data_IF_861045405639
#
_entry.id   IF_861045405639
#
_cell.length_a   1.000
_cell.length_b   1.000
_cell.length_c   1.000
_cell.angle_alpha   90.00
_cell.angle_beta   90.00
_cell.angle_gamma   90.00
#
_symmetry.space_group_name_H-M   'P 1'
#
loop_
_entity.id
_entity.type
_entity.pdbx_description
1 polymer ?
#
# COMPACT_ATOMS: atom_id res chain seq x y z
N UNK A 1 9.28 64.82 -25.53
CA UNK A 1 9.89 63.75 -24.96
C UNK A 1 9.31 62.21 -24.95
N UNK A 2 8.89 62.19 -26.47
CA UNK A 2 9.15 61.68 -27.17
C UNK A 2 10.84 60.99 -27.32
N UNK A 3 10.86 59.68 -28.13
CA UNK A 3 10.59 58.83 -28.66
C UNK A 3 10.78 57.08 -28.64
N UNK A 4 10.15 56.41 -28.74
CA UNK A 4 9.91 55.24 -28.87
C UNK A 4 10.50 54.24 -29.77
N UNK A 5 10.35 53.11 -30.17
CA UNK A 5 10.63 52.46 -31.45
C UNK A 5 11.53 50.78 -31.19
N UNK A 6 11.47 49.81 -31.73
CA UNK A 6 10.56 48.78 -32.70
C UNK A 6 10.82 47.51 -32.53
N UNK A 7 9.77 47.04 -32.91
CA UNK A 7 9.12 45.63 -33.38
C UNK A 7 10.02 45.16 -34.94
N UNK A 8 11.06 44.13 -34.93
CA UNK A 8 11.08 43.74 -37.15
C UNK A 8 11.25 42.34 -36.59
N UNK A 9 10.20 40.87 -36.59
CA UNK A 9 9.52 41.03 -37.83
C UNK A 9 10.47 39.82 -39.02
N UNK A 10 10.32 38.88 -39.45
CA UNK A 10 10.85 38.13 -40.71
C UNK A 10 11.30 36.85 -40.92
N UNK A 11 10.18 36.44 -41.50
CA UNK A 11 10.44 34.52 -42.11
C UNK A 11 11.29 34.65 -43.78
N UNK A 12 11.41 33.65 -43.79
CA UNK A 12 12.07 33.76 -44.86
C UNK A 12 12.50 31.74 -44.66
N UNK A 13 12.29 30.96 -45.83
CA UNK A 13 11.55 30.88 -47.46
C UNK A 13 12.76 30.60 -48.00
N UNK A 14 12.29 28.91 -48.30
CA UNK A 14 12.19 28.46 -49.69
C UNK A 14 13.59 27.74 -49.91
N UNK A 15 14.23 26.58 -50.64
CA UNK A 15 13.23 25.69 -51.75
C UNK A 15 14.02 24.74 -52.26
N UNK A 16 13.58 23.11 -52.22
CA UNK A 16 14.27 22.43 -52.66
C UNK A 16 15.45 22.15 -53.50
N UNK A 17 15.61 20.71 -54.27
CA UNK A 17 16.58 20.49 -54.90
C UNK A 17 16.91 19.06 -54.60
N UNK A 18 16.30 17.99 -55.83
CA UNK A 18 16.97 16.65 -55.83
C UNK A 18 18.09 16.47 -56.59
N UNK A 19 18.64 15.04 -55.84
CA UNK A 19 19.10 14.62 -57.08
C UNK A 19 19.24 12.90 -56.17
N UNK A 20 18.84 11.76 -56.94
CA UNK A 20 19.28 10.66 -56.77
C UNK A 20 21.09 10.02 -56.94
N UNK A 21 20.72 9.11 -56.47
CA UNK A 21 21.60 7.92 -56.89
C UNK A 21 22.19 6.95 -55.73
N UNK A 22 21.11 5.74 -56.24
CA UNK A 22 21.43 4.91 -54.90
C UNK A 22 22.54 3.82 -55.22
N UNK A 23 23.00 2.79 -54.34
CA UNK A 23 23.31 1.90 -54.49
C UNK A 23 22.93 0.79 -53.54
N UNK A 24 22.28 -0.44 -53.73
CA UNK A 24 22.42 -1.75 -53.08
C UNK A 24 23.25 -1.93 -51.45
N UNK A 25 22.95 -2.72 -50.97
CA UNK A 25 21.50 -3.68 -50.39
C UNK A 25 22.17 -4.21 -49.25
N UNK A 26 21.56 -5.19 -48.20
CA UNK A 26 21.30 -6.11 -47.39
C UNK A 26 20.90 -5.86 -45.91
N UNK A 27 19.49 -6.58 -46.23
CA UNK A 27 18.76 -6.78 -45.41
C UNK A 27 19.42 -8.10 -44.14
N UNK A 28 19.50 -8.12 -42.88
CA UNK A 28 19.54 -9.07 -42.41
C UNK A 28 18.16 -8.58 -40.96
N UNK A 29 17.22 -9.10 -41.40
CA UNK A 29 16.47 -9.72 -40.02
C UNK A 29 17.23 -10.64 -38.90
N UNK A 30 16.99 -10.22 -37.52
CA UNK A 30 17.68 -11.15 -36.80
C UNK A 30 16.56 -10.99 -35.57
N UNK A 31 15.17 -11.96 -35.91
CA UNK A 31 14.97 -12.55 -35.43
C UNK A 31 15.75 -13.23 -33.76
N UNK A 32 16.04 -13.00 -32.76
CA UNK A 32 16.22 -13.41 -31.51
C UNK A 32 14.98 -13.88 -30.68
N UNK A 33 14.56 -14.88 -30.49
CA UNK A 33 13.33 -15.59 -29.57
C UNK A 33 14.12 -15.94 -28.27
N UNK A 34 13.93 -15.51 -27.43
CA UNK A 34 13.78 -15.75 -26.02
C UNK A 34 13.82 -17.11 -25.49
N UNK A 35 14.58 -18.05 -25.76
CA UNK A 35 14.54 -19.32 -25.22
C UNK A 35 14.83 -19.68 -23.86
N UNK A 36 13.80 -19.69 -22.96
CA UNK A 36 14.34 -20.58 -21.47
C UNK A 36 14.74 -21.21 -21.37
N UNK A 37 16.09 -21.14 -20.62
CA UNK A 37 16.96 -22.19 -20.28
C UNK A 37 16.74 -21.99 -18.76
N UNK A 38 15.72 -23.38 -18.59
CA UNK A 38 16.18 -23.63 -17.33
C UNK A 38 17.11 -24.80 -17.00
N UNK A 39 18.37 -23.92 -16.54
CA UNK A 39 19.65 -24.35 -15.95
C UNK A 39 19.38 -25.03 -14.21
N UNK A 40 19.49 -26.46 -14.09
CA UNK A 40 19.83 -27.28 -12.75
C UNK A 40 21.24 -27.07 -12.90
N UNK A 41 21.99 -26.69 -12.01
CA UNK A 41 23.55 -26.59 -11.49
C UNK A 41 23.17 -27.48 -10.00
N UNK A 42 23.53 -28.55 -10.39
CA UNK A 42 24.53 -29.78 -9.59
C UNK A 42 25.80 -29.31 -8.70
N UNK A 43 25.75 -29.20 -6.86
CA UNK A 43 26.97 -28.86 -6.88
C UNK A 43 28.37 -29.23 -6.73
N UNK A 44 29.16 -28.34 -6.66
CA UNK A 44 30.38 -28.85 -6.07
C UNK A 44 31.10 -27.23 -4.80
N UNK A 45 30.99 -27.54 -4.14
CA UNK A 45 31.37 -26.86 -3.16
C UNK A 45 32.77 -26.02 -3.07
N UNK A 46 33.12 -24.49 -2.50
CA UNK A 46 33.81 -24.04 -1.72
C UNK A 46 33.72 -23.34 -0.80
N UNK A 47 34.42 -24.25 0.40
CA UNK A 47 34.25 -23.85 2.04
C UNK A 47 34.26 -22.79 2.31
N UNK A 48 33.71 -22.12 2.45
CA UNK A 48 33.44 -20.97 3.94
C UNK A 48 32.58 -21.21 4.70
N UNK A 49 33.54 -21.01 5.97
CA UNK A 49 32.65 -21.71 7.33
C UNK A 49 31.12 -20.63 7.52
N UNK A 50 30.42 -21.61 7.11
CA UNK A 50 28.92 -21.27 7.99
C UNK A 50 27.99 -22.51 8.22
N UNK A 51 28.73 -23.57 8.56
CA UNK A 51 28.09 -24.28 9.05
C UNK A 51 27.75 -24.50 11.13
N UNK A 52 27.25 -23.47 11.61
CA UNK A 52 26.57 -23.89 12.85
C UNK A 52 25.27 -23.44 12.88
N UNK A 53 24.42 -24.01 12.19
CA UNK A 53 23.30 -24.93 12.96
C UNK A 53 21.89 -23.77 12.91
N UNK A 54 21.37 -23.89 11.90
CA UNK A 54 20.20 -23.61 11.97
C UNK A 54 18.79 -24.06 12.31
N UNK A 55 19.60 -25.39 12.88
CA UNK A 55 18.67 -26.27 14.02
C UNK A 55 18.84 -26.07 15.31
N UNK A 56 20.33 -25.91 15.77
CA UNK A 56 20.63 -25.80 17.28
C UNK A 56 20.09 -24.47 18.37
N UNK A 57 20.31 -23.89 17.11
CA UNK A 57 19.48 -22.53 17.79
C UNK A 57 18.14 -22.42 17.96
N UNK A 58 17.57 -23.36 17.40
CA UNK A 58 16.01 -23.77 18.22
C UNK A 58 15.76 -24.29 19.40
N UNK A 59 16.91 -24.44 20.44
CA UNK A 59 16.83 -25.30 21.41
C UNK A 59 17.14 -24.84 22.80
N UNK A 60 17.57 -23.49 22.63
CA UNK A 60 17.67 -22.64 24.57
C UNK A 60 16.85 -21.66 24.07
N UNK A 61 16.23 -21.28 23.09
CA UNK A 61 14.80 -19.82 23.22
C UNK A 61 13.68 -20.52 23.70
N UNK A 62 13.05 -21.75 22.78
CA UNK A 62 12.23 -22.83 23.04
C UNK A 62 12.38 -23.35 24.51
N UNK A 63 13.32 -23.19 25.38
CA UNK A 63 13.22 -23.38 26.50
C UNK A 63 12.40 -22.80 27.71
N UNK A 64 11.76 -21.47 26.94
CA UNK A 64 11.63 -20.07 27.64
C UNK A 64 9.84 -20.51 26.99
N UNK A 65 9.94 -20.41 25.66
CA UNK A 65 8.77 -20.16 24.78
C UNK A 65 8.41 -21.28 23.97
N UNK A 66 8.22 -22.30 25.04
CA UNK A 66 7.80 -23.49 24.53
C UNK A 66 6.61 -23.31 24.00
N UNK A 67 6.20 -24.02 22.83
CA UNK A 67 4.79 -23.84 22.01
C UNK A 67 4.60 -22.59 20.92
N UNK A 68 5.81 -21.59 20.87
CA UNK A 68 5.50 -20.51 19.88
C UNK A 68 5.49 -21.08 18.78
N UNK A 69 4.26 -20.58 17.92
CA UNK A 69 4.20 -20.82 16.34
C UNK A 69 5.64 -20.76 15.70
N UNK A 70 5.69 -21.29 14.52
CA UNK A 70 6.79 -21.68 13.70
C UNK A 70 6.38 -19.92 12.51
N UNK A 71 7.27 -19.16 12.78
CA UNK A 71 7.00 -17.82 11.95
C UNK A 71 6.90 -18.05 9.93
N UNK A 72 7.50 -18.81 10.17
CA UNK A 72 7.61 -19.20 8.79
C UNK A 72 7.16 -20.71 8.24
N UNK A 73 5.62 -21.19 8.51
CA UNK A 73 5.47 -22.54 7.99
C UNK A 73 6.10 -23.29 6.87
N UNK A 74 7.24 -24.34 7.12
CA UNK A 74 7.73 -24.97 6.40
C UNK A 74 9.07 -24.25 5.71
N UNK A 75 9.49 -23.78 6.27
CA UNK A 75 10.53 -23.21 6.36
C UNK A 75 11.61 -23.22 8.08
N UNK A 76 12.40 -23.90 8.26
CA UNK A 76 13.36 -24.20 9.36
C UNK A 76 14.41 -23.25 9.78
N UNK A 77 13.87 -21.68 10.68
CA UNK A 77 14.63 -20.80 10.83
C UNK A 77 14.90 -20.39 12.15
N UNK A 78 16.17 -20.38 12.54
CA UNK A 78 16.07 -19.91 13.96
C UNK A 78 15.62 -18.94 14.57
N UNK A 79 15.17 -18.38 15.70
CA UNK A 79 14.65 -17.69 16.68
C UNK A 79 15.56 -16.55 16.30
N UNK A 80 16.64 -16.37 16.37
CA UNK A 80 17.95 -15.72 16.39
C UNK A 80 18.47 -15.28 15.19
N UNK A 81 17.80 -15.53 13.71
CA UNK A 81 18.37 -15.10 12.48
C UNK A 81 17.62 -13.79 12.12
N UNK A 82 16.48 -13.94 13.05
CA UNK A 82 15.37 -12.59 13.04
C UNK A 82 15.87 -12.04 14.10
N UNK A 83 15.84 -11.85 15.65
CA UNK A 83 15.47 -11.66 16.29
C UNK A 83 17.21 -11.00 16.87
N UNK A 84 17.98 -11.91 17.12
CA UNK A 84 19.20 -11.79 17.40
C UNK A 84 19.27 -12.23 18.66
N UNK A 85 19.78 -11.69 19.79
CA UNK A 85 20.24 -12.64 21.22
C UNK A 85 20.77 -13.63 21.46
N UNK A 86 20.97 -14.19 22.25
CA UNK A 86 21.67 -15.78 22.81
C UNK A 86 21.19 -16.86 22.95
N UNK A 87 21.31 -17.74 22.11
CA UNK A 87 20.23 -18.52 22.14
C UNK A 87 20.82 -19.79 22.67
N UNK A 88 21.98 -19.96 23.76
CA UNK A 88 22.87 -20.69 24.41
C UNK A 88 22.60 -19.95 25.74
N UNK A 89 22.08 -19.34 26.01
CA UNK A 89 21.78 -18.48 27.56
C UNK A 89 20.42 -19.15 28.04
N UNK A 90 20.48 -19.29 29.28
CA UNK A 90 19.11 -19.72 30.28
C UNK A 90 18.56 -18.91 31.08
N UNK A 91 18.73 -17.58 30.78
CA UNK A 91 18.20 -16.57 31.64
C UNK A 91 17.87 -15.44 30.42
N UNK A 92 16.55 -14.90 30.83
CA UNK A 92 16.06 -13.80 30.02
C UNK A 92 16.74 -13.03 29.89
N UNK A 93 17.71 -12.45 31.14
CA UNK A 93 18.61 -11.09 30.96
C UNK A 93 20.03 -11.10 29.90
N UNK A 94 20.29 -12.78 30.22
CA UNK A 94 21.55 -13.21 29.06
C UNK A 94 21.03 -13.23 27.49
N UNK A 95 20.06 -13.66 27.41
CA UNK A 95 19.57 -14.53 26.30
C UNK A 95 18.48 -13.02 25.79
N UNK A 96 18.25 -11.97 26.07
CA UNK A 96 17.37 -10.95 25.39
C UNK A 96 18.87 -10.21 25.19
N UNK A 97 18.21 -9.14 24.16
CA UNK A 97 19.22 -8.35 24.16
C UNK A 97 18.08 -6.67 24.66
N UNK A 98 19.19 -5.86 25.17
CA UNK A 98 18.45 -5.10 26.73
C UNK A 98 18.31 -3.63 25.51
N UNK A 99 17.61 -2.83 26.28
CA UNK A 99 16.94 -1.33 25.57
C UNK A 99 18.45 -0.79 25.64
N UNK A 100 20.08 -1.07 25.27
CA UNK A 100 21.08 0.03 25.75
C UNK A 100 20.85 1.02 24.75
N UNK A 101 21.17 2.43 25.38
CA UNK A 101 20.83 3.81 24.50
C UNK A 101 19.30 4.32 23.80
N UNK A 102 18.37 3.64 24.02
CA UNK A 102 17.22 3.95 23.55
C UNK A 102 16.60 5.37 24.65
N UNK A 103 16.61 6.28 23.57
CA UNK A 103 16.00 7.40 23.77
C UNK A 103 14.49 7.93 24.10
N UNK A 104 13.56 7.92 25.09
CA UNK A 104 12.21 7.93 25.03
C UNK A 104 11.68 6.60 25.52
N UNK A 105 10.08 7.26 26.02
CA UNK A 105 9.15 6.04 26.49
C UNK A 105 8.23 6.14 25.46
N UNK A 106 8.02 6.47 24.51
CA UNK A 106 7.28 5.96 23.76
C UNK A 106 7.42 5.79 21.80
N UNK A 107 7.39 4.55 21.26
CA UNK A 107 7.72 4.47 19.81
C UNK A 107 6.91 5.36 18.86
N UNK A 108 7.56 6.89 19.05
CA UNK A 108 6.93 8.20 18.06
C UNK A 108 7.74 7.60 16.63
N UNK A 109 7.67 8.66 15.49
CA UNK A 109 7.98 8.36 13.89
C UNK A 109 9.28 9.04 14.04
N UNK A 110 9.97 9.58 15.35
CA UNK A 110 11.17 10.36 15.00
C UNK A 110 12.07 10.00 16.41
N UNK A 111 11.58 8.91 17.06
CA UNK A 111 12.29 8.61 17.99
C UNK A 111 12.78 7.29 18.69
N UNK A 112 13.24 6.64 18.03
CA UNK A 112 13.81 5.32 17.63
C UNK A 112 15.23 5.71 17.77
N UNK A 113 16.07 6.31 18.46
CA UNK A 113 17.27 6.39 19.12
C UNK A 113 17.57 5.23 19.89
N UNK A 114 17.33 3.86 19.41
CA UNK A 114 17.67 2.47 20.00
C UNK A 114 18.74 2.25 19.57
N UNK A 115 19.57 1.21 20.09
CA UNK A 115 20.69 0.12 19.58
C UNK A 115 19.87 -0.43 18.28
N UNK A 116 20.47 -0.42 17.32
CA UNK A 116 19.91 -1.50 16.01
C UNK A 116 19.42 -2.54 16.81
N UNK A 117 20.32 -3.35 16.83
CA UNK A 117 20.33 -4.90 17.89
C UNK A 117 19.01 -5.10 18.56
N UNK A 118 18.90 -4.01 19.50
CA UNK A 118 17.50 -3.86 20.13
C UNK A 118 15.90 -3.94 19.24
N UNK A 119 16.12 -2.74 18.49
CA UNK A 119 15.45 -3.05 17.47
C UNK A 119 14.69 -4.16 16.82
N UNK A 120 16.20 -4.55 15.79
CA UNK A 120 15.92 -6.12 15.83
C UNK A 120 15.18 -7.35 16.77
N UNK A 121 15.31 -7.19 17.95
CA UNK A 121 15.17 -7.93 18.51
C UNK A 121 14.18 -7.36 19.18
N UNK A 122 12.98 -6.42 18.94
CA UNK A 122 11.43 -6.24 19.40
C UNK A 122 10.84 -6.50 18.20
N UNK A 123 11.34 -6.45 16.86
CA UNK A 123 10.70 -6.07 15.88
C UNK A 123 11.84 -6.46 14.04
N UNK A 124 12.10 -7.21 13.74
CA UNK A 124 13.02 -8.09 13.15
C UNK A 124 12.21 -7.43 11.69
N UNK A 125 10.76 -6.63 11.64
CA UNK A 125 10.44 -5.99 10.33
C UNK A 125 10.40 -5.04 10.22
N UNK A 126 10.97 -3.90 10.89
CA UNK A 126 11.15 -2.64 11.31
C UNK A 126 11.76 -2.65 10.00
N UNK A 127 11.52 -1.51 9.14
CA UNK A 127 12.06 -0.89 8.05
C UNK A 127 13.61 -0.35 8.17
N UNK A 128 13.89 -0.31 9.37
CA UNK A 128 15.38 0.35 9.54
C UNK A 128 16.45 -1.01 9.04
N UNK A 129 16.18 -1.95 9.58
CA UNK A 129 16.40 -3.33 9.99
C UNK A 129 16.33 -4.66 9.16
N UNK A 130 14.91 -4.38 7.97
CA UNK A 130 14.47 -5.06 7.46
C UNK A 130 15.58 -6.16 6.49
N UNK A 131 16.22 -5.29 6.02
CA UNK A 131 17.35 -5.81 4.86
C UNK A 131 18.14 -7.16 5.48
N UNK A 132 18.55 -7.10 6.87
CA UNK A 132 19.15 -7.74 7.72
C UNK A 132 18.24 -8.84 8.00
N UNK A 133 17.03 -8.87 8.13
CA UNK A 133 16.04 -10.28 8.50
C UNK A 133 15.06 -10.28 7.46
N UNK A 134 14.36 -9.78 7.25
CA UNK A 134 13.66 -10.25 5.58
C UNK A 134 14.31 -10.46 4.38
N UNK A 135 15.05 -9.53 4.00
CA UNK A 135 16.05 -8.68 2.94
C UNK A 135 16.87 -10.35 2.66
N UNK A 136 17.31 -11.26 3.94
CA UNK A 136 18.28 -12.32 3.23
C UNK A 136 17.12 -13.13 2.86
N UNK A 137 16.00 -13.26 2.55
CA UNK A 137 15.03 -13.99 1.40
C UNK A 137 13.98 -13.27 0.56
N UNK A 138 13.80 -12.47 0.70
CA UNK A 138 12.95 -11.27 0.46
C UNK A 138 13.67 -9.66 -0.38
N UNK A 139 14.80 -10.70 -1.29
CA UNK A 139 15.58 -9.29 -1.72
C UNK A 139 14.72 -8.33 -2.73
N UNK A 140 15.25 -7.48 -1.99
CA UNK A 140 14.12 -6.21 -3.41
C UNK A 140 13.17 -5.58 -2.43
N UNK A 141 12.55 -6.66 -2.15
CA UNK A 141 11.37 -5.85 -1.43
C UNK A 141 11.66 -4.33 -0.38
N UNK A 142 12.52 -4.64 0.38
CA UNK A 142 12.65 -3.89 1.59
C UNK A 142 12.76 -2.75 1.03
N UNK A 143 13.82 -2.46 0.25
CA UNK A 143 14.09 -1.33 -0.94
C UNK A 143 12.77 -0.91 -0.98
N UNK A 144 11.82 -1.21 -1.95
CA UNK A 144 10.49 -1.07 -2.56
C UNK A 144 9.49 -0.50 -1.41
N UNK A 145 9.45 -1.13 -0.49
CA UNK A 145 8.70 -1.25 0.20
C UNK A 145 8.78 0.64 1.44
N UNK A 146 9.91 0.86 1.38
CA UNK A 146 11.04 1.64 1.56
C UNK A 146 10.03 3.19 1.10
N UNK A 147 10.28 3.03 -0.06
CA UNK A 147 10.05 4.32 -1.16
C UNK A 147 8.61 4.14 -1.52
N UNK A 148 7.41 3.44 -1.04
CA UNK A 148 6.01 2.73 -1.13
C UNK A 148 5.23 3.87 -0.53
N UNK A 149 3.87 4.41 -1.22
CA UNK A 149 2.86 5.31 -0.55
C UNK A 149 2.70 4.76 0.86
N UNK A 150 2.90 3.52 1.08
CA UNK A 150 2.02 2.85 2.49
C UNK A 150 3.47 3.13 3.67
N UNK A 151 4.70 3.60 3.00
CA UNK A 151 6.05 3.87 3.75
C UNK A 151 6.39 5.55 4.04
N UNK A 152 5.92 5.92 2.57
CA UNK A 152 6.51 7.74 2.85
C UNK A 152 5.61 8.50 3.22
N UNK A 153 3.92 8.09 2.60
CA UNK A 153 2.43 8.81 2.49
C UNK A 153 2.97 10.21 1.54
N UNK A 154 3.98 10.01 0.78
CA UNK A 154 4.43 11.54 -0.16
C UNK A 154 2.74 12.12 -0.94
N UNK A 155 1.75 10.94 -1.30
CA UNK A 155 0.55 11.72 -1.93
C UNK A 155 -0.79 11.92 -0.97
N UNK A 156 -0.49 11.80 0.16
CA UNK A 156 -1.31 11.99 1.15
C UNK A 156 -0.99 13.46 1.39
N UNK A 157 0.51 13.68 2.02
CA UNK A 157 0.89 15.17 2.68
C UNK A 157 0.71 16.14 1.59
N UNK A 158 0.82 15.73 0.10
CA UNK A 158 0.78 17.03 -0.59
C UNK A 158 -0.07 17.81 -0.88
N UNK A 159 -1.67 16.85 -1.16
CA UNK A 159 -2.74 17.65 -1.20
C UNK A 159 -3.32 18.43 -0.25
N UNK A 160 -2.75 18.12 0.84
CA UNK A 160 -3.00 19.38 2.32
C UNK A 160 -2.24 20.35 2.25
N UNK A 161 -0.63 20.13 2.13
CA UNK A 161 0.70 21.12 2.10
C UNK A 161 0.05 22.22 1.13
N UNK A 162 -0.22 21.37 -0.14
CA UNK A 162 -0.53 22.53 -1.51
C UNK A 162 -1.75 23.74 -1.02
N UNK A 163 -2.66 22.61 -0.66
CA UNK A 163 -3.98 23.88 -0.24
C UNK A 163 -3.88 24.36 1.14
N UNK A 164 -3.03 24.34 1.59
CA UNK A 164 -2.57 25.21 3.10
C UNK A 164 -1.53 26.36 3.09
N UNK A 165 -0.87 25.96 1.60
CA UNK A 165 0.22 27.05 0.82
C UNK A 165 1.53 26.64 1.87
N UNK A 166 1.68 25.47 2.58
CA UNK A 166 3.24 25.06 3.15
C UNK A 166 3.75 25.20 1.78
N UNK A 167 3.65 24.33 0.50
CA UNK A 167 4.30 24.00 -0.81
C UNK A 167 3.42 25.31 -1.56
N UNK A 168 4.47 25.07 -2.52
CA UNK A 168 4.00 25.95 -3.74
C UNK A 168 4.00 25.00 -5.50
N UNK A 169 3.84 23.84 -4.73
CA UNK A 169 3.68 22.75 -6.27
C UNK A 169 2.92 21.59 -5.80
N UNK A 170 2.21 21.03 -6.66
CA UNK A 170 1.85 19.52 -6.40
C UNK A 170 2.27 18.24 -6.59
N UNK A 171 3.57 18.16 -6.02
CA UNK A 171 5.09 17.58 -6.75
C UNK A 171 5.27 16.96 -5.15
N UNK A 172 5.40 15.74 -5.07
CA UNK A 172 6.13 15.43 -4.25
C UNK A 172 7.47 16.07 -3.33
N UNK A 173 7.20 16.83 -2.00
CA UNK A 173 8.48 17.17 -1.37
C UNK A 173 8.59 16.60 -0.28
N UNK A 174 7.69 15.91 0.71
CA UNK A 174 8.00 15.62 2.58
C UNK A 174 7.26 14.28 2.17
N UNK A 175 8.34 13.24 2.91
CA UNK A 175 8.00 11.83 3.09
C UNK A 175 7.92 11.73 4.73
N UNK A 176 7.54 10.84 4.78
CA UNK A 176 7.60 10.51 6.66
C UNK A 176 8.79 10.32 7.29
N UNK A 177 9.90 9.77 6.23
CA UNK A 177 11.06 9.95 6.32
C UNK A 177 12.10 10.41 5.12
N UNK A 178 13.07 10.78 5.31
CA UNK A 178 14.34 11.51 3.98
C UNK A 178 14.27 10.01 2.99
N UNK A 179 13.69 10.12 2.14
CA UNK A 179 14.27 8.72 0.69
C UNK A 179 14.41 9.37 -0.25
N UNK A 180 15.69 8.97 -0.94
CA UNK A 180 15.66 8.77 -2.23
C UNK A 180 16.21 7.58 -3.21
N UNK A 181 15.71 7.94 -4.47
CA UNK A 181 15.31 7.41 -5.30
C UNK A 181 16.38 7.08 -6.17
N UNK A 182 17.75 6.20 -6.26
CA UNK A 182 18.94 6.02 -6.97
C UNK A 182 19.31 4.97 -7.17
N UNK A 183 18.89 4.13 -7.45
CA UNK A 183 18.78 2.27 -7.17
C UNK A 183 18.04 2.22 -9.00
N UNK A 184 17.66 2.64 -9.72
CA UNK A 184 16.82 2.91 -10.84
C UNK A 184 16.33 3.68 -11.83
N UNK A 185 15.27 3.54 -12.59
CA UNK A 185 14.61 4.39 -13.34
C UNK A 185 13.81 4.84 -12.90
N UNK A 186 13.62 6.39 -12.41
CA UNK A 186 12.85 7.22 -11.69
C UNK A 186 11.54 7.67 -13.08
N UNK A 187 10.56 7.69 -13.09
CA UNK A 187 9.55 7.85 -13.99
C UNK A 187 8.67 9.03 -13.70
N UNK A 188 9.82 9.97 -14.28
CA UNK A 188 9.20 11.52 -13.93
C UNK A 188 7.57 11.90 -14.92
N UNK A 189 7.71 11.19 -16.23
CA UNK A 189 6.82 11.39 -16.58
C UNK A 189 5.40 10.76 -15.87
N UNK A 190 5.50 10.00 -15.31
CA UNK A 190 4.55 9.16 -14.61
C UNK A 190 4.19 9.82 -13.01
N UNK A 191 4.67 10.61 -12.46
CA UNK A 191 4.86 11.61 -11.63
C UNK A 191 5.85 11.16 -10.58
N UNK A 192 6.35 10.31 -10.29
CA UNK A 192 7.96 9.86 -10.17
C UNK A 192 8.93 10.50 -9.30
N UNK A 193 8.83 11.07 -8.45
CA UNK A 193 10.45 12.16 -7.91
C UNK A 193 11.62 10.98 -7.34
N UNK A 194 12.53 11.79 -7.26
CA UNK A 194 13.93 11.20 -6.96
C UNK A 194 13.86 10.89 -5.85
N UNK A 195 13.87 11.98 -5.02
CA UNK A 195 14.04 12.34 -3.03
C UNK A 195 12.47 12.73 -2.89
N UNK A 196 12.31 12.52 -1.18
CA UNK A 196 11.67 13.31 -0.67
C UNK A 196 12.58 13.60 0.53
N UNK A 197 12.28 14.97 1.50
CA UNK A 197 12.50 15.29 2.33
C UNK A 197 11.53 14.61 3.54
N UNK A 198 12.14 14.06 4.97
CA UNK A 198 11.22 13.89 6.02
C UNK A 198 10.67 14.96 6.10
N UNK A 199 9.41 15.11 6.82
CA UNK A 199 8.43 15.97 7.27
C UNK A 199 9.06 16.86 8.34
N UNK A 200 10.03 17.90 8.42
CA UNK A 200 10.63 18.37 9.60
C UNK A 200 9.79 18.43 10.66
N UNK A 201 10.40 18.83 11.88
CA UNK A 201 9.87 18.99 12.74
C UNK A 201 9.14 20.29 13.51
N UNK A 202 7.88 20.27 14.80
CA UNK A 202 7.76 21.57 14.87
C UNK A 202 8.50 22.15 15.34
N UNK A 203 8.52 23.56 14.88
CA UNK A 203 9.01 24.69 15.01
C UNK A 203 8.61 26.02 16.09
N UNK A 204 8.84 25.69 17.14
CA UNK A 204 8.26 26.35 18.49
C UNK A 204 8.86 27.66 18.11
N UNK A 205 9.50 28.44 17.30
CA UNK A 205 9.69 29.65 16.66
C UNK A 205 8.88 29.90 15.72
N UNK A 206 8.32 29.37 15.03
CA UNK A 206 7.41 29.84 13.71
C UNK A 206 6.45 30.63 14.52
N UNK A 207 5.79 31.76 13.14
CA UNK A 207 4.96 32.54 13.65
C UNK A 207 3.58 31.45 13.60
N UNK A 208 2.72 31.15 14.72
CA UNK A 208 1.40 30.33 15.27
C UNK A 208 0.68 30.74 14.17
N UNK A 209 0.01 32.28 13.89
CA UNK A 209 -0.59 32.74 13.14
C UNK A 209 -0.84 32.58 12.20
N UNK A 210 -0.05 32.07 11.16
CA UNK A 210 -0.36 31.46 9.93
C UNK A 210 -0.30 29.50 10.38
N UNK A 211 -1.51 29.76 8.63
CA UNK A 211 -2.17 28.58 8.70
C UNK A 211 -1.26 27.43 8.62
N UNK A 212 0.06 27.85 7.62
CA UNK A 212 0.63 27.26 7.17
C UNK A 212 1.73 26.43 8.58
N UNK A 213 2.00 27.03 9.28
CA UNK A 213 2.60 26.80 10.37
C UNK A 213 1.89 25.59 11.10
N UNK A 214 0.64 25.99 11.70
CA UNK A 214 -0.14 24.49 12.18
C UNK A 214 -0.64 23.81 11.40
N UNK A 215 -0.53 23.88 10.15
CA UNK A 215 -0.90 22.33 9.24
C UNK A 215 0.18 21.18 8.99
N UNK A 216 1.36 21.52 9.48
CA UNK A 216 2.67 20.84 9.48
C UNK A 216 3.14 20.05 10.10
N UNK A 217 2.22 20.68 11.73
CA UNK A 217 2.44 19.84 12.68
C UNK A 217 1.23 18.78 13.01
N UNK A 218 -0.01 19.06 12.55
CA UNK A 218 -1.68 17.59 12.06
C UNK A 218 -0.73 17.06 11.42
N UNK A 219 -0.05 16.42 10.06
CA UNK A 219 0.13 15.38 9.74
C UNK A 219 1.24 14.65 10.24
N UNK A 220 2.07 15.06 11.04
CA UNK A 220 2.94 14.41 12.52
C UNK A 220 2.30 13.59 13.11
N UNK A 221 1.24 14.62 14.14
CA UNK A 221 0.42 14.15 14.75
C UNK A 221 -0.75 12.83 14.61
N UNK A 222 -1.80 13.53 13.82
CA UNK A 222 -2.36 12.36 13.06
C UNK A 222 -2.33 11.31 11.99
N UNK A 223 -1.37 11.39 11.13
CA UNK A 223 -1.03 10.86 9.68
C UNK A 223 0.13 9.77 10.37
N UNK A 224 0.90 10.04 10.99
CA UNK A 224 1.74 9.14 11.37
C UNK A 224 1.78 8.43 12.02
N UNK A 225 1.00 7.69 12.50
CA UNK A 225 0.42 7.23 13.15
C UNK A 225 -0.13 5.75 12.11
N UNK A 226 -0.26 5.96 11.03
CA UNK A 226 -1.02 4.90 9.65
C UNK A 226 -0.07 4.02 8.60
N UNK A 227 1.18 5.17 8.92
CA UNK A 227 2.71 4.76 7.96
C UNK A 227 3.35 3.62 8.85
N UNK A 228 4.21 3.05 8.01
CA UNK A 228 5.07 1.39 8.06
C UNK A 228 6.16 2.13 8.99
N UNK A 229 6.57 2.75 9.46
CA UNK A 229 7.32 3.22 10.45
C UNK A 229 7.20 3.32 11.91
N UNK A 230 5.76 3.24 12.24
CA UNK A 230 5.23 3.16 13.58
C UNK A 230 4.41 1.97 13.92
N UNK A 231 4.14 1.70 15.10
CA UNK A 231 3.09 1.27 15.18
C UNK A 231 1.50 1.83 15.25
N UNK A 232 0.75 0.80 15.22
CA UNK A 232 -1.12 1.32 14.90
C UNK A 232 -0.96 2.15 16.73
N UNK A 233 -1.65 2.64 16.71
CA UNK A 233 -2.43 3.22 18.36
C UNK A 233 -3.15 1.93 18.70
N UNK A 234 -2.97 2.16 20.29
CA UNK A 234 -2.85 0.42 20.97
C UNK A 234 -4.54 0.41 21.51
N UNK A 235 -5.71 0.10 20.39
CA UNK A 235 -6.92 0.67 20.62
C UNK A 235 -7.68 -0.72 19.85
N UNK A 236 -8.65 -1.52 20.10
CA UNK A 236 -9.55 -2.59 19.38
C UNK A 236 -9.72 -1.89 17.90
N UNK A 237 -9.62 -2.95 17.22
CA UNK A 237 -9.51 -2.58 15.79
C UNK A 237 -7.96 -2.10 15.20
N UNK A 238 -7.30 -1.46 15.82
CA UNK A 238 -6.02 -0.43 15.79
C UNK A 238 -4.79 -1.39 15.71
N UNK A 239 -4.58 -2.68 16.30
CA UNK A 239 -3.64 -3.21 16.95
C UNK A 239 -2.74 -3.77 15.99
N UNK A 240 -1.85 -3.42 15.48
CA UNK A 240 -0.88 -3.66 14.33
C UNK A 240 0.93 -3.44 14.61
N UNK A 241 1.67 -4.21 14.37
CA UNK A 241 2.69 -3.66 14.65
C UNK A 241 3.16 -2.71 13.11
N UNK A 242 4.58 -2.65 13.13
CA UNK A 242 4.78 -1.91 12.15
C UNK A 242 6.13 -2.33 10.56
N UNK A 243 6.69 -2.11 9.96
CA UNK A 243 7.34 -2.27 8.44
C UNK A 243 6.47 -3.40 7.84
N UNK A 244 7.03 -4.57 7.89
CA UNK A 244 6.72 -5.87 7.02
C UNK A 244 5.04 -6.58 8.14
N UNK A 245 5.54 -6.38 8.81
CA UNK A 245 4.91 -7.03 10.75
C UNK A 245 3.30 -6.16 10.48
N UNK A 246 3.60 -5.37 10.00
CA UNK A 246 2.40 -4.07 9.81
C UNK A 246 1.29 -4.95 9.26
N UNK A 247 1.61 -5.63 8.16
CA UNK A 247 0.45 -6.44 7.42
C UNK A 247 0.35 -8.01 7.74
N UNK A 248 2.00 -8.58 7.25
CA UNK A 248 2.27 -9.85 7.36
C UNK A 248 1.85 -10.73 8.97
N UNK A 249 2.18 -10.27 9.87
CA UNK A 249 1.61 -10.65 10.98
C UNK A 249 -0.04 -10.28 12.10
N UNK A 250 -0.98 -10.73 11.56
CA UNK A 250 -2.34 -9.85 11.80
C UNK A 250 -2.01 -10.44 13.42
N UNK A 251 -3.34 -9.40 13.93
CA UNK A 251 -3.58 -8.96 15.22
C UNK A 251 -5.14 -9.42 15.72
N UNK A 252 -5.76 -10.17 16.55
CA UNK A 252 -7.21 -9.90 16.56
C UNK A 252 -7.67 -8.48 16.78
N UNK A 253 -8.42 -8.66 16.48
CA UNK A 253 -9.65 -7.37 17.09
C UNK A 253 -9.03 -6.89 18.21
N UNK A 254 -9.08 -7.33 19.50
CA UNK A 254 -8.89 -6.71 20.80
C UNK A 254 -7.77 -7.17 20.90
N UNK A 255 -6.70 -7.47 19.97
CA UNK A 255 -5.30 -7.33 20.43
C UNK A 255 -5.16 -8.68 21.25
N UNK A 256 -6.13 -9.48 21.62
CA UNK A 256 -5.34 -10.34 22.71
C UNK A 256 -4.66 -11.99 21.63
N UNK A 257 -3.57 -12.45 21.88
CA UNK A 257 -2.89 -13.80 21.50
C UNK A 257 -3.65 -14.49 21.64
N UNK A 258 -3.51 -15.52 20.75
CA UNK A 258 -4.05 -16.96 20.31
C UNK A 258 -2.89 -18.28 20.05
N UNK A 259 -1.24 -17.06 20.90
CA UNK A 259 0.21 -17.85 20.59
C UNK A 259 -0.23 -18.87 21.70
N UNK A 260 0.55 -20.45 21.35
CA UNK A 260 0.44 -21.32 22.61
C UNK A 260 2.00 -21.20 23.83
N UNK A 261 2.50 -20.04 23.45
CA UNK A 261 3.69 -19.43 24.47
C UNK A 261 3.29 -18.82 25.28
N UNK A 262 3.80 -19.87 26.40
CA UNK A 262 3.49 -19.41 28.01
C UNK A 262 3.79 -18.28 28.70
N UNK A 263 4.44 -17.37 27.65
CA UNK A 263 5.03 -15.96 27.98
C UNK A 263 4.58 -15.12 27.86
N UNK A 264 3.51 -15.37 27.08
CA UNK A 264 2.82 -14.42 25.71
C UNK A 264 1.87 -14.24 26.58
N UNK A 265 1.39 -12.99 27.09
CA UNK A 265 -0.51 -13.10 28.05
C UNK A 265 -1.57 -13.31 27.35
N UNK A 266 -2.54 -14.11 27.62
CA UNK A 266 -3.32 -13.98 26.78
C UNK A 266 -4.81 -13.09 26.92
N UNK A 267 -4.24 -12.27 27.90
CA UNK A 267 -5.98 -11.75 28.60
C UNK A 267 -4.95 -9.64 28.56
N UNK A 268 -4.07 -9.83 28.04
CA UNK A 268 -3.25 -8.30 27.45
C UNK A 268 -3.52 -7.92 26.22
N UNK A 269 -3.77 -7.26 25.44
CA UNK A 269 -4.21 -6.93 24.53
C UNK A 269 -2.70 -6.43 23.83
N UNK A 270 -2.34 -6.13 22.49
CA UNK A 270 -1.39 -5.53 22.05
C UNK A 270 -0.23 -6.80 21.77
N UNK A 271 -0.24 -7.82 21.40
CA UNK A 271 0.33 -9.01 20.70
C UNK A 271 -0.54 -9.75 19.47
N UNK A 272 -0.06 -10.15 18.41
CA UNK A 272 -0.38 -10.61 17.16
C UNK A 272 -1.17 -12.17 17.97
N UNK A 273 -2.62 -12.07 16.99
CA UNK A 273 -2.84 -13.65 16.98
C UNK A 273 -2.02 -14.53 17.46
N UNK A 274 -0.76 -14.90 16.47
CA UNK A 274 -0.15 -16.23 16.49
C UNK A 274 1.58 -15.53 15.74
N UNK A 275 2.60 -15.89 16.38
CA UNK A 275 3.96 -15.33 15.99
C UNK A 275 4.05 -16.41 14.46
N UNK A 276 3.39 -16.29 13.47
CA UNK A 276 3.18 -16.37 12.45
C UNK A 276 2.83 -15.50 11.12
N UNK A 277 3.55 -15.57 10.21
CA UNK A 277 3.39 -14.78 8.81
C UNK A 277 2.68 -15.25 7.93
N UNK A 278 1.45 -14.46 7.03
CA UNK A 278 0.69 -14.93 6.38
C UNK A 278 0.70 -14.26 5.07
N UNK A 279 0.42 -14.26 3.54
CA UNK A 279 0.24 -13.92 2.64
C UNK A 279 -1.45 -13.69 2.81
N UNK A 280 -2.15 -14.28 3.33
CA UNK A 280 -3.92 -14.34 3.38
C UNK A 280 -3.93 -13.57 3.88
N UNK A 281 -3.59 -11.76 3.48
CA UNK A 281 -4.72 -11.18 3.87
C UNK A 281 -5.69 -10.32 3.81
N UNK A 282 -6.97 -10.25 4.74
CA UNK A 282 -8.07 -9.87 4.35
C UNK A 282 -8.44 -8.51 4.76
N UNK A 283 -9.23 -7.75 4.30
CA UNK A 283 -9.53 -6.53 3.95
C UNK A 283 -9.70 -5.54 5.36
N UNK A 284 -9.88 -6.37 6.51
CA UNK A 284 -9.55 -6.03 8.10
C UNK A 284 -8.23 -5.52 8.15
N UNK A 285 -7.15 -6.52 7.59
CA UNK A 285 -5.82 -5.67 7.76
C UNK A 285 -5.31 -4.57 6.52
N UNK A 286 -5.87 -4.03 6.17
CA UNK A 286 -6.00 -3.11 5.42
C UNK A 286 -6.56 -1.96 6.00
N UNK A 287 -8.06 -2.36 6.37
CA UNK A 287 -8.85 -1.32 6.94
C UNK A 287 -8.08 -0.64 8.68
N UNK A 288 -7.36 -0.97 9.02
CA UNK A 288 -6.67 -0.75 10.38
C UNK A 288 -6.10 1.06 9.98
N UNK A 289 -5.38 1.09 9.19
CA UNK A 289 -5.30 2.24 8.41
C UNK A 289 -6.04 2.97 7.63
N UNK A 290 -6.37 2.33 6.57
CA UNK A 290 -7.53 2.54 5.45
C UNK A 290 -9.24 2.89 5.75
N UNK A 291 -9.19 3.24 7.48
CA UNK A 291 -10.24 3.73 7.66
C UNK A 291 -10.35 5.10 8.11
N UNK A 292 -9.30 5.95 7.78
CA UNK A 292 -9.66 7.53 7.84
C UNK A 292 -8.69 7.63 6.19
N UNK A 293 -8.79 9.48 6.00
CA UNK A 293 -8.54 9.38 4.65
C UNK A 293 -9.13 8.78 3.27
N UNK A 294 -10.26 9.43 2.78
CA UNK A 294 -10.97 9.07 1.57
C UNK A 294 -11.83 7.61 1.99
N UNK A 295 -11.77 7.16 3.52
CA UNK A 295 -12.30 6.05 3.72
C UNK A 295 -12.59 5.11 3.06
N UNK A 296 -12.18 4.64 2.24
CA UNK A 296 -12.16 3.66 0.83
C UNK A 296 -12.27 1.98 2.38
N UNK A 297 -11.46 1.62 3.28
CA UNK A 297 -11.64 0.50 3.81
C UNK A 297 -13.17 0.58 4.30
N UNK A 298 -14.19 1.50 4.95
CA UNK A 298 -14.83 2.00 5.04
C UNK A 298 -16.09 1.15 4.43
N UNK A 299 -16.10 2.18 3.09
CA UNK A 299 -16.63 2.09 1.94
C UNK A 299 -17.02 0.76 1.42
N UNK A 300 -15.68 0.67 0.77
CA UNK A 300 -15.32 -1.59 0.64
C UNK A 300 -16.34 -2.11 1.09
N UNK A 301 -16.34 -1.88 2.60
CA UNK A 301 -17.14 -2.91 3.20
C UNK A 301 -18.95 -2.46 3.45
N UNK A 302 -19.23 -1.28 3.19
CA UNK A 302 -20.92 -0.79 3.03
C UNK A 302 -20.77 0.03 4.75
N UNK A 303 -19.71 0.01 5.32
CA UNK A 303 -19.63 1.21 6.66
C UNK A 303 -19.01 2.72 6.41
N UNK A 304 -19.82 3.03 7.39
CA UNK A 304 -19.61 4.98 7.52
C UNK A 304 -18.99 5.01 8.79
N UNK A 305 -18.79 6.35 9.14
CA UNK A 305 -18.46 6.95 10.96
C UNK A 305 -19.71 7.88 11.22
N UNK A 306 -20.21 7.06 12.16
CA UNK A 306 -21.41 7.93 12.91
C UNK A 306 -21.32 9.33 13.41
N UNK A 307 -22.08 10.17 13.08
CA UNK A 307 -22.28 11.60 13.66
C UNK A 307 -21.82 11.61 14.93
N UNK A 308 -21.16 12.36 15.66
CA UNK A 308 -20.41 12.58 16.88
C UNK A 308 -21.50 12.45 17.65
N UNK A 309 -21.96 11.89 19.04
CA UNK A 309 -22.93 11.94 19.72
C UNK A 309 -24.47 10.93 19.65
N UNK A 310 -24.18 10.42 18.25
CA UNK A 310 -25.32 9.68 17.50
C UNK A 310 -24.94 8.18 18.67
N UNK A 311 -26.55 7.80 19.57
CA UNK A 311 -25.99 6.25 20.14
C UNK A 311 -25.69 5.26 18.85
N UNK A 312 -24.53 4.53 19.72
CA UNK A 312 -23.70 3.58 18.54
C UNK A 312 -23.79 2.72 19.96
N UNK A 313 -23.54 1.16 19.18
CA UNK A 313 -22.69 0.04 19.67
C UNK A 313 -23.46 -1.13 19.92
N UNK A 314 -23.30 -2.52 20.99
CA UNK A 314 -23.88 -3.17 21.19
C UNK A 314 -25.36 -3.46 20.99
N UNK A 315 -26.31 -3.59 20.14
CA UNK A 315 -28.00 -3.71 20.20
C UNK A 315 -28.54 -2.67 19.65
N UNK A 316 -27.51 -1.47 19.22
CA UNK A 316 -28.29 -0.54 18.35
C UNK A 316 -28.34 -0.91 17.11
N UNK A 317 -29.48 -0.57 16.26
CA UNK A 317 -29.50 -1.06 15.37
C UNK A 317 -29.22 0.14 14.08
N UNK A 318 -28.15 -0.80 13.06
CA UNK A 318 -27.62 -0.13 11.95
C UNK A 318 -26.29 0.39 12.58
N UNK A 319 -25.81 -0.55 13.48
CA UNK A 319 -24.84 0.13 13.91
C UNK A 319 -23.51 -1.42 14.17
N UNK A 320 -22.02 -0.93 14.17
CA UNK A 320 -21.22 -2.65 14.71
C UNK A 320 -21.87 -3.04 15.80
N UNK A 321 -21.17 -4.27 16.15
CA UNK A 321 -21.20 -5.15 17.38
C UNK A 321 -20.15 -4.71 18.07
N UNK A 322 -19.10 -4.37 17.83
CA UNK A 322 -17.86 -3.70 18.35
C UNK A 322 -17.38 -2.65 17.28
N UNK A 323 -16.68 -2.24 18.29
CA UNK A 323 -15.69 -1.07 17.68
C UNK A 323 -15.15 -1.07 16.55
N UNK A 324 -14.45 -0.14 15.61
CA UNK A 324 -13.60 -0.23 14.94
C UNK A 324 -12.73 1.04 14.80
N UNK A 325 -11.48 0.93 15.11
CA UNK A 325 -10.43 1.91 15.36
C UNK A 325 -11.04 2.58 15.99
N UNK A 326 -11.17 2.35 17.60
CA UNK A 326 -11.94 3.23 18.94
C UNK A 326 -13.31 3.73 18.65
N UNK A 327 -14.18 3.33 17.83
CA UNK A 327 -14.94 4.02 17.13
C UNK A 327 -16.12 3.13 16.55
N UNK A 328 -17.36 3.01 17.28
CA UNK A 328 -18.79 2.04 16.27
C UNK A 328 -19.07 3.03 15.52
N UNK A 329 -18.99 2.02 14.25
CA UNK A 329 -19.33 2.63 12.77
C UNK A 329 -21.09 2.44 12.73
N UNK A 330 -21.68 2.74 11.59
CA UNK A 330 -22.77 2.41 11.14
C UNK A 330 -22.78 1.68 10.25
N UNK A 331 -23.70 0.59 9.65
CA UNK A 331 -23.94 -0.21 9.13
C UNK A 331 -25.04 -0.96 8.58
N UNK A 332 -25.68 0.06 7.36
CA UNK A 332 -27.23 0.48 6.86
C UNK A 332 -26.98 -0.33 5.34
N UNK A 333 -26.93 -1.83 4.72
CA UNK A 333 -26.57 -2.05 3.66
C UNK A 333 -27.64 -1.24 2.58
N UNK A 334 -28.80 -0.99 3.45
CA UNK A 334 -30.28 0.02 2.14
C UNK A 334 -29.64 1.26 1.93
N UNK A 335 -28.77 1.49 2.83
CA UNK A 335 -28.12 3.25 2.46
C UNK A 335 -26.28 3.38 2.11
N UNK A 336 -25.63 2.37 2.49
CA UNK A 336 -24.36 2.12 1.93
C UNK A 336 -24.31 0.87 1.86
N UNK A 337 -24.80 0.14 1.04
CA UNK A 337 -24.20 -0.76 0.38
C UNK A 337 -22.34 -1.31 0.50
N UNK A 338 -22.29 -2.57 0.89
CA UNK A 338 -20.98 -2.65 0.40
C UNK A 338 -20.56 -2.79 -0.84
N UNK A 339 -19.48 -2.59 -1.23
CA UNK A 339 -19.11 -2.75 -3.12
C UNK A 339 -19.07 -3.84 -3.55
N UNK A 340 -19.51 -4.53 -4.75
CA UNK A 340 -19.70 -5.53 -5.23
C UNK A 340 -18.58 -6.58 -5.01
N UNK A 341 -17.62 -5.96 -5.26
CA UNK A 341 -15.98 -7.31 -5.28
C UNK A 341 -16.25 -7.92 -3.50
N UNK A 342 -16.35 -6.56 -3.01
CA UNK A 342 -16.21 -7.26 -1.55
C UNK A 342 -17.33 -7.74 -1.17
N UNK A 343 -18.94 -8.09 -1.55
CA UNK A 343 -20.09 -8.31 -1.56
C UNK A 343 -19.90 -10.07 -2.28
N UNK A 344 -19.06 -9.75 -3.42
CA UNK A 344 -18.72 -11.28 -3.69
C UNK A 344 -17.76 -12.08 -3.28
N UNK A 345 -17.11 -11.52 -2.17
CA UNK A 345 -15.60 -12.26 -1.55
C UNK A 345 -14.23 -11.86 -1.65
N UNK A 346 -14.14 -10.96 -2.42
CA UNK A 346 -12.83 -10.50 -2.60
C UNK A 346 -12.46 -9.42 -1.27
N UNK A 347 -11.03 -9.40 -1.53
CA UNK A 347 -10.56 -8.61 -0.78
C UNK A 347 -9.36 -7.27 -1.43
N UNK A 348 -8.85 -6.83 -0.27
CA UNK A 348 -7.86 -5.34 -1.28
C UNK A 348 -7.04 -6.07 -1.96
N UNK A 349 -6.10 -7.09 -1.47
CA UNK A 349 -4.94 -7.92 -2.22
C UNK A 349 -5.55 -8.77 -3.43
N UNK A 350 -6.96 -8.74 -4.02
CA UNK A 350 -7.77 -9.64 -4.84
C UNK A 350 -7.08 -8.77 -6.21
N UNK A 351 -7.26 -7.18 -5.91
CA UNK A 351 -7.20 -5.92 -7.09
C UNK A 351 -5.42 -5.49 -6.38
N UNK A 352 -4.98 -5.10 -5.37
CA UNK A 352 -4.27 -4.57 -5.35
C UNK A 352 -3.00 -5.23 -5.28
N UNK A 353 -1.91 -5.48 -6.16
CA UNK A 353 -0.56 -6.60 -6.46
C UNK A 353 0.03 -5.91 -5.66
N UNK A 354 1.51 -7.20 -5.90
CA UNK A 354 3.05 -6.29 -5.26
C UNK A 354 3.02 -5.23 -5.71
N UNK A 355 3.25 -4.69 -6.42
CA UNK A 355 3.86 -3.19 -6.51
C UNK A 355 2.94 -2.41 -6.56
N UNK A 356 1.69 -2.15 -6.07
CA UNK A 356 0.38 -1.13 -5.88
C UNK A 356 0.83 -1.27 -3.87
N UNK A 357 0.98 -2.25 -3.30
CA UNK A 357 1.10 -2.63 -1.95
C UNK A 357 2.82 -2.29 -1.36
N UNK A 358 3.58 -3.26 -1.99
CA UNK A 358 4.67 -3.20 -1.57
C UNK A 358 5.86 -2.00 -2.42
N UNK A 359 5.15 -1.23 -3.26
CA UNK A 359 6.04 -0.09 -4.43
C UNK A 359 6.29 -1.18 -5.32
N UNK A 360 6.85 -0.40 -6.39
CA UNK A 360 7.82 -0.96 -7.46
C UNK A 360 8.69 -0.33 -7.65
N UNK A 361 9.32 0.45 -6.40
CA UNK A 361 10.76 0.74 -6.34
C UNK A 361 10.97 2.40 -6.47
N UNK A 362 9.76 2.82 -7.27
CA UNK A 362 9.74 4.13 -7.28
C UNK A 362 9.38 5.09 -6.22
N UNK A 363 9.24 6.33 -5.90
CA UNK A 363 8.53 7.63 -5.25
C UNK A 363 7.68 8.24 -5.93
N UNK A 364 6.15 7.96 -5.76
CA UNK A 364 5.36 8.84 -5.98
C UNK A 364 4.77 10.01 -5.85
N UNK A 365 4.07 11.29 -6.82
CA UNK A 365 3.61 12.29 -6.44
C UNK A 365 2.11 12.00 -5.55
N UNK A 366 1.31 10.99 -6.57
CA UNK A 366 0.39 11.01 -5.87
C UNK A 366 -0.32 9.26 -6.41
N UNK A 367 -1.48 8.76 -5.30
CA UNK A 367 -1.59 7.69 -5.35
C UNK A 367 -2.31 6.93 -6.56
N UNK A 368 -2.97 7.42 -7.55
CA UNK A 368 -3.13 7.65 -8.78
C UNK A 368 -2.22 6.86 -9.99
N UNK A 369 -0.54 7.64 -9.30
CA UNK A 369 0.66 7.78 -10.24
C UNK A 369 1.33 6.66 -9.71
N UNK A 370 0.81 5.50 -8.47
CA UNK A 370 1.85 4.65 -7.89
C UNK A 370 1.16 3.42 -7.81
N UNK A 371 -0.18 3.98 -8.18
CA UNK A 371 -1.63 2.18 -8.75
C UNK A 371 -1.30 2.20 -9.79
N UNK A 372 -1.23 0.92 -10.21
CA UNK A 372 -1.13 0.13 -11.98
C UNK A 372 -2.53 -0.57 -12.52
N UNK A 373 -2.82 -1.19 -11.18
CA UNK A 373 -4.27 -1.99 -11.75
C UNK A 373 -5.52 -1.05 -11.84
N UNK A 374 -6.05 -0.90 -13.07
CA UNK A 374 -7.29 -0.43 -13.39
C UNK A 374 -8.32 -1.59 -13.54
N UNK A 375 -9.27 -0.96 -13.74
CA UNK A 375 -10.86 -1.60 -13.97
C UNK A 375 -10.72 -2.44 -15.24
N UNK A 376 -10.41 -2.02 -16.69
CA UNK A 376 -10.00 -2.29 -17.77
C UNK A 376 -8.66 -2.98 -17.47
N UNK A 377 -8.14 -3.49 -16.78
CA UNK A 377 -7.24 -4.62 -16.83
C UNK A 377 -7.93 -5.82 -16.38
N UNK A 378 -9.05 -6.04 -15.59
CA UNK A 378 -9.61 -7.41 -15.32
C UNK A 378 -10.61 -7.58 -16.35
N UNK A 379 -11.73 -6.24 -16.50
CA UNK A 379 -12.82 -6.19 -17.59
C UNK A 379 -12.60 -6.16 -19.04
N UNK A 380 -11.41 -5.60 -19.23
CA UNK A 380 -11.61 -5.41 -20.68
C UNK A 380 -11.98 -3.53 -20.94
N UNK A 381 -12.46 -3.28 -22.12
CA UNK A 381 -12.68 -2.86 -23.05
C UNK A 381 -14.04 -2.87 -23.67
N UNK A 382 -15.12 -1.78 -24.02
CA UNK A 382 -16.14 -2.17 -24.93
C UNK A 382 -15.74 -2.80 -26.27
N UNK A 383 -13.84 -2.72 -26.86
CA UNK A 383 -13.65 -2.74 -27.80
C UNK A 383 -12.78 -4.27 -27.73
N UNK A 384 -11.84 -4.24 -26.54
CA UNK A 384 -10.86 -5.14 -26.20
C UNK A 384 -11.45 -6.14 -25.02
N UNK A 385 -11.04 -7.44 -24.98
CA UNK A 385 -11.16 -8.54 -23.74
C UNK A 385 -9.57 -7.87 -22.96
N UNK A 386 -9.87 -8.03 -21.77
CA UNK A 386 -8.94 -8.11 -20.30
C UNK A 386 -8.06 -8.89 -21.05
N UNK A 387 -6.60 -8.46 -21.31
CA UNK A 387 -5.45 -9.13 -21.58
C UNK A 387 -4.61 -9.85 -20.63
N UNK A 388 -4.71 -9.93 -19.69
CA UNK A 388 -4.43 -10.43 -17.95
C UNK A 388 -3.59 -9.71 -17.37
N UNK A 389 -3.17 -8.40 -17.91
CA UNK A 389 -2.12 -7.72 -17.38
C UNK A 389 -3.03 -6.58 -16.46
N UNK A 390 -1.92 -5.70 -15.22
CA UNK A 390 -1.91 -4.34 -15.29
C UNK A 390 -1.95 -3.40 -16.43
N UNK A 391 -1.78 -2.11 -15.92
CA UNK A 391 -1.93 -0.99 -17.02
C UNK A 391 -0.46 -0.70 -17.35
N UNK A 392 0.63 -1.43 -16.56
CA UNK A 392 1.97 -1.56 -16.42
C UNK A 392 2.49 -2.75 -17.27
N UNK A 393 1.75 -4.07 -17.42
CA UNK A 393 1.93 -4.92 -18.18
C UNK A 393 2.71 -6.09 -17.14
N UNK A 394 2.13 -6.26 -15.52
CA UNK A 394 3.00 -7.06 -14.70
C UNK A 394 1.70 -7.87 -14.39
N UNK A 395 1.47 -9.23 -15.15
CA UNK A 395 0.33 -10.14 -15.20
C UNK A 395 -0.15 -10.16 -13.35
N UNK A 396 -1.77 -10.12 -14.04
CA UNK A 396 -2.70 -10.44 -13.15
C UNK A 396 -2.48 -11.75 -12.38
N UNK A 397 -1.92 -12.09 -11.25
CA UNK A 397 -1.53 -13.56 -11.19
C UNK A 397 -2.68 -14.38 -10.69
N UNK A 398 -3.94 -13.77 -9.96
CA UNK A 398 -5.15 -14.53 -9.34
C UNK A 398 -6.51 -14.52 -10.35
N UNK A 399 -6.05 -14.28 -11.64
CA UNK A 399 -6.85 -13.82 -12.92
C UNK A 399 -6.29 -14.92 -14.44
N UNK A 400 -7.63 -15.88 -14.61
CA UNK A 400 -7.19 -16.29 -15.82
C UNK A 400 -8.00 -16.71 -17.16
N UNK A 401 -7.74 -16.86 -18.04
CA UNK A 401 -8.91 -17.66 -19.66
C UNK A 401 -9.19 -18.51 -19.28
N UNK A 402 -10.62 -19.08 -19.45
CA UNK A 402 -10.58 -20.75 -18.95
C UNK A 402 -12.05 -21.11 -19.93
N UNK A 403 -12.26 -21.62 -20.98
CA UNK A 403 -13.44 -22.14 -21.77
C UNK A 403 -14.18 -20.93 -22.50
N UNK A 404 -13.41 -20.07 -22.29
CA UNK A 404 -14.17 -18.42 -22.94
C UNK A 404 -14.36 -17.31 -22.04
N UNK A 405 -13.86 -18.12 -20.34
CA UNK A 405 -14.38 -16.95 -19.56
C UNK A 405 -13.53 -16.56 -18.59
N UNK A 406 -13.62 -15.69 -18.12
CA UNK A 406 -12.73 -14.89 -17.11
C UNK A 406 -12.64 -14.91 -15.31
N UNK A 407 -11.67 -16.20 -15.24
CA UNK A 407 -11.99 -16.39 -13.71
C UNK A 407 -11.11 -16.30 -12.77
N UNK A 408 -11.09 -15.30 -11.73
CA UNK A 408 -10.53 -14.91 -10.65
C UNK A 408 -10.33 -15.49 -9.36
N UNK A 409 -9.41 -16.15 -8.99
CA UNK A 409 -9.65 -16.99 -7.44
C UNK A 409 -8.97 -16.06 -6.50
N UNK A 410 -10.10 -15.52 -5.88
CA UNK A 410 -9.76 -15.02 -4.12
C UNK A 410 -8.40 -15.41 -3.68
N UNK A 411 -7.43 -14.56 -3.10
CA UNK A 411 -6.23 -14.95 -2.71
C UNK A 411 -6.64 -15.77 -1.24
N UNK A 412 -7.26 -14.41 -0.66
CA UNK A 412 -7.69 -15.30 0.84
C UNK A 412 -8.77 -16.38 1.28
N UNK A 413 -9.48 -16.49 0.63
CA UNK A 413 -10.40 -17.67 0.39
C UNK A 413 -10.28 -18.94 -0.18
N UNK A 414 -10.04 -18.71 -1.63
CA UNK A 414 -9.57 -19.31 -3.45
C UNK A 414 -10.72 -19.65 -3.33
N UNK A 415 -12.23 -18.54 -3.55
CA UNK A 415 -12.97 -18.93 -3.94
C UNK A 415 -12.55 -18.30 -5.50
N UNK A 416 -13.68 -19.25 -6.93
CA UNK A 416 -13.49 -18.60 -7.96
C UNK A 416 -14.88 -18.05 -8.82
N UNK A 417 -14.59 -16.74 -8.92
CA UNK A 417 -15.45 -15.88 -9.28
C UNK A 417 -15.34 -15.63 -11.00
N UNK A 418 -16.21 -15.80 -11.50
CA UNK A 418 -16.78 -14.96 -12.92
C UNK A 418 -16.64 -14.06 -13.12
N UNK A 419 -14.92 -13.52 -13.73
CA UNK A 419 -15.24 -11.70 -14.13
C UNK A 419 -15.99 -11.11 -15.46
N UNK A 420 -17.09 -10.32 -15.44
CA UNK A 420 -17.48 -10.05 -16.45
C UNK A 420 -16.60 -9.03 -17.68
N UNK A 421 -16.38 -9.18 -18.63
CA UNK A 421 -15.71 -8.67 -19.64
C UNK A 421 -16.63 -7.50 -20.32
N UNK A 422 -16.50 -6.42 -20.29
CA UNK A 422 -17.70 -5.25 -20.87
C UNK A 422 -17.70 -5.51 -22.01
N UNK A 423 -17.16 -5.63 -23.17
CA UNK A 423 -17.52 -6.09 -24.63
C UNK A 423 -18.30 -7.23 -24.33
N UNK A 424 -18.40 -7.72 -23.56
CA UNK A 424 -19.86 -9.23 -23.53
C UNK A 424 -21.14 -8.61 -23.10
N UNK A 425 -21.09 -7.25 -22.36
CA UNK A 425 -22.03 -7.03 -21.97
C UNK A 425 -22.53 -6.09 -22.53
N UNK A 426 -21.94 -5.36 -23.90
CA UNK A 426 -22.93 -4.57 -25.11
C UNK A 426 -22.79 -5.54 -25.83
N UNK A 427 -22.00 -6.47 -26.19
CA UNK A 427 -22.71 -7.75 -27.49
C UNK A 427 -23.90 -8.24 -27.24
N UNK A 428 -24.67 -7.34 -28.60
CA UNK A 428 -26.21 -8.30 -28.11
C UNK A 428 -26.86 -9.81 -28.51
N UNK A 429 -25.50 -10.02 -28.92
CA UNK A 429 -25.41 -11.60 -29.30
C UNK A 429 -25.35 -12.83 -28.22
N UNK A 430 -24.75 -11.97 -27.46
CA UNK A 430 -23.99 -12.58 -25.97
C UNK A 430 -24.90 -12.77 -24.84
N UNK A 431 -24.97 -14.21 -23.87
CA UNK A 431 -25.90 -14.19 -23.09
C UNK A 431 -26.07 -13.02 -22.05
N UNK A 432 -24.39 -12.58 -21.67
CA UNK A 432 -24.63 -11.24 -20.67
C UNK A 432 -25.06 -9.70 -21.23
N UNK A 433 -25.49 -9.29 -22.60
CA UNK A 433 -25.92 -8.30 -22.74
C UNK A 433 -26.75 -7.65 -22.02
N UNK A 434 -26.73 -6.34 -21.94
CA UNK A 434 -27.37 -5.64 -21.21
C UNK A 434 -27.44 -4.29 -22.01
N UNK A 435 -29.20 -3.68 -22.51
CA UNK A 435 -29.40 -2.99 -23.21
C UNK A 435 -29.03 -1.68 -22.63
N UNK A 436 -29.18 -1.17 -21.61
CA UNK A 436 -29.06 -0.01 -20.64
C UNK A 436 -27.64 0.31 -20.64
N UNK A 437 -26.86 -0.87 -20.15
CA UNK A 437 -25.42 -0.71 -20.81
C UNK A 437 -24.72 -0.09 -22.10
N UNK A 438 -25.41 -0.92 -22.73
CA UNK A 438 -24.95 -0.85 -24.47
C UNK A 438 -25.29 0.97 -24.65
N UNK A 439 -26.41 1.59 -24.28
CA UNK A 439 -26.65 3.01 -24.66
C UNK A 439 -25.64 3.57 -23.97
N UNK A 440 -25.21 3.28 -22.72
CA UNK A 440 -24.43 4.24 -21.81
C UNK A 440 -23.00 4.50 -22.22
N UNK A 441 -22.62 3.60 -22.86
CA UNK A 441 -21.09 2.87 -22.84
C UNK A 441 -20.99 3.78 -24.33
N UNK A 442 -20.91 5.56 -24.69
CA UNK A 442 -20.29 5.61 -25.52
C UNK A 442 -19.28 5.94 -25.84
N UNK A 443 -18.54 6.36 -26.96
CA UNK A 443 -17.56 6.48 -27.27
C UNK A 443 -16.37 7.60 -26.05
N UNK A 444 -16.79 8.23 -25.48
CA UNK A 444 -16.57 9.11 -24.71
C UNK A 444 -16.52 8.37 -22.86
N UNK A 445 -16.72 7.42 -22.90
CA UNK A 445 -17.11 6.97 -21.66
C UNK A 445 -16.17 6.24 -20.58
N UNK A 446 -14.95 5.95 -21.51
CA UNK A 446 -13.60 6.05 -21.19
C UNK A 446 -12.57 7.21 -20.96
N UNK A 447 -11.97 6.94 -19.94
CA UNK A 447 -11.07 8.42 -19.70
C UNK A 447 -10.09 8.44 -20.56
N UNK A 448 -9.14 7.18 -21.23
CA UNK A 448 -8.52 7.74 -22.66
C UNK A 448 -8.86 8.04 -23.56
N UNK A 449 -10.53 8.56 -23.65
CA UNK A 449 -10.77 8.78 -25.21
C UNK A 449 -11.50 10.44 -24.34
N UNK A 450 -10.93 10.77 -23.46
CA UNK A 450 -11.80 12.11 -23.23
C UNK A 450 -12.93 11.79 -21.82
N UNK A 451 -13.50 10.39 -21.40
CA UNK A 451 -14.38 10.61 -20.40
C UNK A 451 -13.58 10.45 -18.73
N UNK A 452 -14.69 9.67 -17.76
CA UNK A 452 -14.33 10.01 -16.43
C UNK A 452 -13.75 8.65 -15.88
N UNK A 453 -13.02 8.41 -14.94
CA UNK A 453 -12.38 6.94 -14.60
C UNK A 453 -13.90 6.25 -13.80
N UNK A 454 -13.69 4.97 -14.23
CA UNK A 454 -14.82 4.16 -13.46
C UNK A 454 -15.77 4.28 -12.68
N UNK A 455 -14.99 4.46 -11.82
CA UNK A 455 -15.82 4.81 -9.91
C UNK A 455 -15.69 6.12 -10.02
N UNK A 456 -15.53 7.05 -11.25
CA UNK A 456 -16.96 8.15 -10.90
C UNK A 456 -18.36 7.85 -11.04
N UNK A 457 -18.52 7.02 -11.44
CA UNK A 457 -20.02 6.66 -11.73
C UNK A 457 -20.41 5.47 -11.67
N UNK A 458 -19.41 4.55 -11.43
CA UNK A 458 -20.25 3.35 -10.97
C UNK A 458 -19.46 2.95 -9.38
N UNK A 459 -19.06 3.67 -8.76
CA UNK A 459 -19.36 3.50 -7.16
C UNK A 459 -20.85 3.62 -7.02
N UNK A 460 -21.12 2.79 -5.75
CA UNK A 460 -22.51 2.95 -5.79
C UNK A 460 -23.37 3.95 -5.02
N UNK A 461 -21.59 4.49 -4.29
CA UNK A 461 -22.46 5.87 -3.46
C UNK A 461 -20.88 6.65 -3.15
N UNK A 462 -20.83 7.51 -2.82
CA UNK A 462 -19.49 8.80 -2.12
C UNK A 462 -19.13 9.28 -1.15
N UNK A 463 -18.39 9.40 -0.40
CA UNK A 463 -18.10 9.60 0.94
C UNK A 463 -18.70 11.51 0.82
N UNK A 464 -19.38 11.79 1.87
CA UNK A 464 -19.51 13.00 1.99
C UNK A 464 -18.67 13.29 3.55
N UNK A 465 -17.61 14.49 3.58
CA UNK A 465 -17.44 14.74 5.00
C UNK A 465 -18.30 15.67 5.76
N UNK A 466 -19.08 16.61 5.25
CA UNK A 466 -20.26 17.16 5.86
C UNK A 466 -20.88 16.85 6.45
N UNK A 467 -21.08 17.28 8.28
CA UNK A 467 -21.50 16.55 9.19
C UNK A 467 -21.01 16.11 10.09
N UNK A 468 -20.05 15.60 9.57
CA UNK A 468 -18.67 14.50 10.57
C UNK A 468 -17.83 15.31 11.11
N UNK A 469 -16.97 16.19 10.39
CA UNK A 469 -16.10 17.32 11.45
C UNK A 469 -16.00 18.38 10.29
N UNK A 470 -16.75 18.83 9.38
CA UNK A 470 -16.93 19.99 8.89
C UNK A 470 -18.41 20.19 8.55
N UNK A 471 -18.63 21.40 8.89
CA UNK A 471 -19.59 22.35 9.38
C UNK A 471 -20.34 23.25 7.97
N UNK A 472 -20.99 22.81 7.10
CA UNK A 472 -21.45 24.14 6.02
C UNK A 472 -22.65 25.04 6.69
N UNK A 473 -22.25 26.35 7.06
CA UNK A 473 -23.48 27.41 7.47
C UNK A 473 -24.22 27.65 5.86
N UNK A 474 -25.07 27.18 5.60
CA UNK A 474 -25.71 27.57 3.85
C UNK A 474 -26.07 29.26 4.03
N UNK A 475 -26.15 29.77 5.12
CA UNK A 475 -26.59 31.45 5.32
C UNK A 475 -25.27 32.13 5.32
N UNK A 476 -24.15 31.97 4.99
CA UNK A 476 -22.92 32.20 5.27
C UNK A 476 -22.48 32.24 3.56
N UNK A 477 -22.49 33.32 2.78
CA UNK A 477 -21.48 32.90 1.39
C UNK A 477 -20.10 32.54 1.78
N UNK A 478 -19.93 31.92 1.71
CA UNK A 478 -17.67 31.46 1.86
C UNK A 478 -17.86 32.61 0.92
N UNK A 479 -16.23 33.31 1.08
CA UNK A 479 -15.85 34.34 0.90
C UNK A 479 -15.83 34.30 -1.07
#
# INVERSE_FOLDING_TARGET
MTIPIVLFSGCGGGTNGDEESGVEGTSISATTAFSSVVTGSDGTGVTGETSQTSAQAREGCLACHEGIEEIHPGLEISCVTCHGGDPEATTREAAHVLPLGCLGETPGVNDYACDPDYIRFINPADLHIADETCGLCHTGYVERVRKSMMSLTTGHFIGGLFENGVQESRIARYGMMDMVDDDGFVPHERGAVSHVEQIPPFDENADETLLSTQYMDLPRKECATCHLWAPGKARPGEYRSYGCAACHIPYAYDGLSQSLDPTIPLDQPGHPIKHQITRKLGTEVCARCHYRGARIGLSFQGRFQLVEGTPAGPGVPGTTSVPYNGAYLGEEPENTPPDIHFQRGMDCIDCHFVNDVMGDGNIYTHMNMAVEIECTDCHGTPWSYSNLLTSRGAPIENLRKEGGRFILTTKVTGKELEVPQVKDVLNPDHPRYNPRAARAMTPKHLKEEGGLECYACHSAWTVNCYGCHMKRDASQNGF
#
